data_IF_221820926058
#
_entry.id   IF_221820926058
#
_cell.length_a   1.000
_cell.length_b   1.000
_cell.length_c   1.000
_cell.angle_alpha   90.00
_cell.angle_beta   90.00
_cell.angle_gamma   90.00
#
_symmetry.space_group_name_H-M   'P 1'
#
loop_
_entity.id
_entity.type
_entity.pdbx_description
1 polymer ?
#
# COMPACT_ATOMS: atom_id res chain seq x y z
N UNK A 1 -22.02 9.19 -1.53
CA UNK A 1 -21.06 9.90 -2.79
C UNK A 1 -19.59 9.43 -1.44
N UNK A 2 -19.11 8.35 -2.08
CA UNK A 2 -17.78 7.52 -0.99
C UNK A 2 -16.64 8.49 -1.57
N UNK A 3 -15.93 8.97 -0.22
CA UNK A 3 -14.58 9.61 0.01
C UNK A 3 -14.21 8.87 -0.94
N UNK A 4 -13.14 9.35 -2.03
CA UNK A 4 -11.83 8.80 -2.58
C UNK A 4 -10.76 9.00 -1.17
N UNK A 5 -10.05 7.43 -1.47
CA UNK A 5 -9.22 7.51 -0.18
C UNK A 5 -7.91 8.37 -0.78
N UNK A 6 -7.36 9.44 0.44
CA UNK A 6 -6.21 10.39 -0.17
C UNK A 6 -5.46 9.29 -0.54
N UNK A 7 -4.50 9.60 -1.17
CA UNK A 7 -3.34 9.00 -1.82
C UNK A 7 -2.00 10.04 -1.47
N UNK A 8 -1.35 9.24 -0.70
CA UNK A 8 -0.17 9.63 -0.01
C UNK A 8 1.05 8.82 -1.03
N UNK A 9 2.00 9.49 -1.48
CA UNK A 9 3.32 9.23 -2.60
C UNK A 9 4.31 9.20 -1.40
N UNK A 10 4.93 7.77 -1.92
CA UNK A 10 6.39 7.51 -1.08
C UNK A 10 7.48 7.07 -2.00
N UNK A 11 8.11 7.33 -1.41
CA UNK A 11 9.31 6.25 -2.46
C UNK A 11 9.82 4.92 -1.59
N UNK A 12 9.52 4.09 -2.44
CA UNK A 12 10.30 2.58 -1.73
C UNK A 12 11.36 2.37 -1.02
N UNK A 13 12.33 3.19 -1.60
CA UNK A 13 13.96 3.48 -0.30
C UNK A 13 13.46 4.04 1.21
N UNK A 14 12.07 4.96 0.80
CA UNK A 14 11.92 5.47 2.48
C UNK A 14 10.98 4.69 2.63
N UNK A 15 9.94 3.77 2.21
CA UNK A 15 9.15 2.99 2.59
C UNK A 15 10.07 1.55 3.52
N UNK A 16 11.05 1.07 2.91
CA UNK A 16 12.07 0.02 3.04
C UNK A 16 12.43 0.17 4.06
N UNK A 17 12.94 1.64 4.68
CA UNK A 17 13.77 1.98 5.70
C UNK A 17 12.72 2.17 6.89
N UNK A 18 11.37 2.20 6.49
CA UNK A 18 10.31 2.53 7.41
C UNK A 18 10.02 1.00 8.08
N UNK A 19 10.12 0.51 7.15
CA UNK A 19 9.16 -1.30 7.27
C UNK A 19 10.19 -1.96 6.24
N UNK A 20 10.66 -2.86 7.03
CA UNK A 20 11.41 -3.88 6.24
C UNK A 20 10.65 -5.02 5.01
N UNK A 21 9.38 -5.54 6.06
CA UNK A 21 8.65 -6.47 5.63
C UNK A 21 7.48 -6.09 4.76
N UNK A 22 7.34 -5.06 4.60
CA UNK A 22 6.39 -4.11 4.23
C UNK A 22 5.82 -5.03 2.34
N UNK A 23 4.84 -5.49 2.60
CA UNK A 23 4.12 -5.75 1.04
C UNK A 23 2.55 -4.92 0.52
N UNK A 24 2.67 -5.15 -0.88
CA UNK A 24 1.62 -4.14 -1.14
C UNK A 24 0.07 -4.91 -1.14
N UNK A 25 -0.50 -4.53 -0.34
CA UNK A 25 -1.79 -4.87 0.18
C UNK A 25 -2.78 -5.33 -1.26
N UNK A 26 -2.57 -4.77 -2.20
CA UNK A 26 -2.98 -5.22 -3.66
C UNK A 26 -2.64 -6.53 -4.47
N UNK A 27 -1.37 -6.70 -4.45
CA UNK A 27 -0.62 -7.78 -5.21
C UNK A 27 0.06 -8.77 -4.00
N UNK A 28 0.36 -8.31 -2.69
CA UNK A 28 1.46 -9.02 -2.10
C UNK A 28 2.84 -9.08 -2.04
N UNK A 29 2.76 -8.59 -3.21
CA UNK A 29 4.30 -8.03 -3.58
C UNK A 29 5.22 -7.29 -2.14
N UNK A 30 6.37 -8.20 -2.16
CA UNK A 30 7.26 -7.78 -1.41
C UNK A 30 7.86 -6.39 -1.60
N UNK A 31 7.76 -5.59 -0.85
CA UNK A 31 8.39 -3.99 -1.36
C UNK A 31 10.45 -4.34 -1.29
N UNK A 32 10.37 -3.88 -2.99
CA UNK A 32 11.42 -3.76 -3.49
C UNK A 32 11.94 -2.03 -3.64
N UNK A 33 12.88 -1.76 -2.57
CA UNK A 33 13.78 -0.58 -2.76
C UNK A 33 14.22 -0.50 -4.00
N UNK A 34 13.78 0.33 -5.14
CA UNK A 34 14.50 1.02 -5.96
C UNK A 34 14.09 3.17 -5.72
N UNK A 35 15.22 3.59 -6.40
CA UNK A 35 14.91 5.12 -6.38
C UNK A 35 14.10 6.07 -7.03
N UNK A 36 13.64 4.47 -8.76
CA UNK A 36 12.92 4.90 -9.76
C UNK A 36 11.34 4.90 -9.19
N UNK A 37 11.16 3.67 -8.28
CA UNK A 37 9.40 3.12 -7.81
C UNK A 37 9.29 3.91 -6.61
N UNK A 38 7.56 4.65 -6.96
CA UNK A 38 6.69 4.80 -5.85
C UNK A 38 6.05 4.11 -5.51
N UNK A 39 5.00 4.38 -4.21
CA UNK A 39 4.77 3.61 -3.64
C UNK A 39 3.30 4.80 -3.23
N UNK A 40 1.99 4.00 -2.50
CA UNK A 40 1.41 4.97 -1.96
C UNK A 40 0.42 4.68 -0.80
N UNK A 41 0.00 5.26 0.10
CA UNK A 41 -0.73 5.16 1.16
C UNK A 41 -1.86 5.67 0.75
N UNK A 42 -2.81 4.17 0.48
CA UNK A 42 -4.68 4.49 0.50
C UNK A 42 -5.05 3.81 1.16
N UNK A 43 -5.76 5.14 2.18
CA UNK A 43 -6.44 4.44 3.61
C UNK A 43 -5.44 4.28 4.42
N UNK A 44 -5.55 2.76 4.98
CA UNK A 44 -4.59 1.98 5.59
C UNK A 44 -4.12 1.08 5.15
N UNK A 45 -4.01 0.85 4.02
CA UNK A 45 -3.13 0.02 3.12
C UNK A 45 -1.96 0.70 2.23
N UNK A 46 -0.95 -0.04 2.00
CA UNK A 46 0.42 0.19 0.86
C UNK A 46 0.25 -0.27 0.00
N UNK A 47 0.50 0.73 -1.33
CA UNK A 47 -0.36 -0.03 -2.74
C UNK A 47 1.47 0.35 -3.46
N UNK A 48 1.45 -0.65 -4.74
CA UNK A 48 2.78 -0.41 -5.54
C UNK A 48 2.30 0.73 -7.07
N UNK A 49 2.74 0.75 -7.75
CA UNK A 49 2.57 1.69 -8.69
C UNK A 49 1.47 1.14 -9.59
N UNK A 50 2.38 0.03 -9.62
CA UNK A 50 0.97 -0.99 -10.51
C UNK A 50 -0.24 -1.44 -9.80
N UNK A 51 -0.61 -1.20 -8.59
CA UNK A 51 -1.86 -1.71 -8.01
C UNK A 51 -2.68 -0.56 -7.44
N UNK A 52 -1.68 0.61 -7.86
CA UNK A 52 -2.63 1.96 -8.15
C UNK A 52 -3.03 2.34 -9.03
N UNK A 53 -2.34 2.49 -10.34
CA UNK A 53 -2.75 2.27 -11.52
C UNK A 53 -3.80 1.28 -12.31
N UNK A 54 -4.00 0.12 -11.30
CA UNK A 54 -5.23 -0.75 -11.77
C UNK A 54 -6.68 -0.42 -10.73
N UNK A 55 -5.84 0.90 -10.04
CA UNK A 55 -7.08 0.92 -9.31
C UNK A 55 -7.38 -0.10 -7.91
N UNK A 56 -6.60 -0.87 -7.65
CA UNK A 56 -6.45 -2.16 -6.62
C UNK A 56 -7.22 -1.14 -5.19
N UNK A 57 -6.37 -0.08 -5.08
CA UNK A 57 -6.38 0.41 -3.68
C UNK A 57 -8.01 1.17 -3.84
N UNK A 58 -8.89 1.18 -4.30
CA UNK A 58 -10.14 1.48 -3.97
C UNK A 58 -11.15 0.31 -3.79
N UNK A 59 -10.55 -0.76 -4.31
CA UNK A 59 -11.37 -1.94 -3.92
C UNK A 59 -10.60 -3.00 -2.81
N UNK A 60 -9.80 -2.37 -1.94
CA UNK A 60 -8.97 -3.07 -0.85
C UNK A 60 -9.97 -2.70 0.06
N UNK A 61 -10.31 -3.68 0.76
CA UNK A 61 -11.26 -3.44 2.17
C UNK A 61 -10.39 -2.99 3.58
N UNK A 62 -10.42 -1.98 4.06
CA UNK A 62 -9.73 -1.37 5.02
C UNK A 62 -9.53 -2.26 6.44
N UNK A 63 -9.99 -3.15 5.89
CA UNK A 63 -10.19 -4.95 7.04
C UNK A 63 -9.40 -5.66 7.27
N UNK A 64 -8.11 -6.09 6.20
CA UNK A 64 -7.68 -7.18 6.52
C UNK A 64 -5.99 -6.72 6.46
N UNK A 65 -5.88 -5.83 8.11
CA UNK A 65 -4.25 -6.50 8.62
C UNK A 65 -4.13 -7.96 9.06
N UNK A 66 -3.84 -9.14 8.81
CA UNK A 66 -3.94 -10.04 9.44
C UNK A 66 -2.76 -9.81 10.84
N UNK A 67 -3.26 -9.49 11.93
CA UNK A 67 -2.75 -8.80 12.72
C UNK A 67 -3.79 -8.25 14.24
N UNK A 68 -5.23 -7.21 13.50
CA UNK A 68 -6.29 -7.29 13.67
C UNK A 68 -6.98 -8.64 14.53
N UNK A 69 -6.27 -9.70 15.26
CA UNK A 69 -7.16 -10.13 15.99
C UNK A 69 -8.57 -9.94 16.23
N UNK A 70 -9.57 -10.18 15.51
CA UNK A 70 -11.11 -10.21 15.92
C UNK A 70 -10.92 -11.26 17.04
N UNK A 71 -11.02 -10.79 18.53
CA UNK A 71 -11.67 -11.89 19.57
C UNK A 71 -12.72 -10.84 19.62
#
# INVERSE_FOLDING_TARGET
>A
MAATPELFEISSVRLAELYADLRCDGCGAALAPRPETLWAKAGCGYFCADCLARGLHLTAPCALRPGARSS
#
